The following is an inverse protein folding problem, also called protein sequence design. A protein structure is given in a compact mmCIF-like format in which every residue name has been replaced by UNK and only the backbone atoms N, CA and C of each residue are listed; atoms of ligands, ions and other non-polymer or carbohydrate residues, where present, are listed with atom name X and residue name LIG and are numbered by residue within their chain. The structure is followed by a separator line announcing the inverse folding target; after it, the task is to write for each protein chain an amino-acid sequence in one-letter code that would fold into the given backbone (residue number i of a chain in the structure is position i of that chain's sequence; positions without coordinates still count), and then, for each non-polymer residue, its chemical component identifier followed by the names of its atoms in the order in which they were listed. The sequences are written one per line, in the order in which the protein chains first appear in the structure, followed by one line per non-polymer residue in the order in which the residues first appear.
data_IF_520790917326
#
_entry.id   IF_520790917326
#
_cell.length_a   1.000
_cell.length_b   1.000
_cell.length_c   1.000
_cell.angle_alpha   90.00
_cell.angle_beta   90.00
_cell.angle_gamma   90.00
#
_symmetry.space_group_name_H-M   'P 1'
#
loop_
_entity.id
_entity.type
_entity.pdbx_description
1 polymer ?
#
# COMPACT_ATOMS: atom_id res chain seq x y z
N UNK A 1 24.49 -26.45 -68.65
CA UNK A 1 24.55 -25.57 -67.56
C UNK A 1 23.68 -24.69 -67.08
N UNK A 2 23.11 -24.50 -65.94
CA UNK A 2 21.99 -24.70 -65.18
C UNK A 2 22.37 -22.63 -64.69
N UNK A 3 21.37 -22.42 -65.65
CA UNK A 3 21.63 -20.43 -65.36
C UNK A 3 20.78 -19.84 -64.36
N UNK A 4 21.27 -20.00 -62.50
CA UNK A 4 21.03 -19.65 -61.68
C UNK A 4 19.95 -17.99 -61.84
N UNK A 5 19.24 -17.95 -62.71
CA UNK A 5 18.58 -16.46 -62.21
C UNK A 5 17.77 -15.61 -60.85
N UNK A 6 19.02 -15.07 -60.52
CA UNK A 6 18.89 -14.40 -59.81
C UNK A 6 17.42 -13.20 -59.79
N UNK A 7 16.69 -13.41 -58.84
CA UNK A 7 15.42 -12.80 -59.30
C UNK A 7 16.07 -11.19 -57.96
N UNK A 8 16.77 -10.05 -58.59
CA UNK A 8 16.92 -8.98 -57.41
C UNK A 8 15.74 -8.48 -57.56
N UNK A 9 14.59 -8.39 -57.15
CA UNK A 9 13.87 -7.22 -56.89
C UNK A 9 14.24 -6.47 -55.50
N UNK A 10 14.49 -5.44 -55.67
CA UNK A 10 15.24 -4.44 -54.75
C UNK A 10 13.56 -3.97 -54.02
N UNK A 11 13.81 -3.63 -52.97
CA UNK A 11 12.84 -2.85 -52.00
C UNK A 11 12.26 -1.45 -52.83
N UNK A 12 10.50 -1.57 -52.68
CA UNK A 12 10.36 0.03 -53.44
C UNK A 12 10.36 0.69 -52.26
N UNK A 13 10.38 2.26 -52.94
CA UNK A 13 10.56 3.36 -51.62
C UNK A 13 9.17 3.23 -51.10
N UNK A 14 8.08 2.91 -51.74
CA UNK A 14 6.48 2.25 -50.95
C UNK A 14 6.87 1.46 -50.18
N UNK A 15 6.94 0.42 -50.26
CA UNK A 15 7.01 -0.65 -48.69
C UNK A 15 8.36 -0.38 -48.08
N UNK A 16 9.35 0.34 -48.21
CA UNK A 16 10.01 1.19 -47.36
C UNK A 16 9.53 1.93 -46.13
N UNK A 17 8.35 2.94 -47.07
CA UNK A 17 7.80 3.74 -46.46
C UNK A 17 6.56 3.80 -45.49
N UNK A 18 6.17 1.97 -45.84
CA UNK A 18 4.70 1.46 -45.32
C UNK A 18 5.52 0.75 -44.04
N UNK A 19 6.57 -0.03 -44.04
CA UNK A 19 7.21 -0.53 -43.35
C UNK A 19 7.77 0.05 -41.90
N UNK A 20 8.19 1.41 -42.50
CA UNK A 20 8.53 2.79 -41.28
C UNK A 20 7.55 2.88 -40.67
N UNK A 21 6.28 3.05 -41.48
CA UNK A 21 4.99 3.72 -40.93
C UNK A 21 4.53 2.93 -39.81
N UNK A 22 4.51 1.11 -40.62
CA UNK A 22 4.28 -0.26 -39.73
C UNK A 22 4.81 -0.09 -38.22
N UNK A 23 6.29 -0.23 -38.25
CA UNK A 23 7.22 0.10 -37.06
C UNK A 23 7.22 1.32 -36.34
N UNK A 24 6.79 2.48 -36.76
CA UNK A 24 6.53 3.86 -36.02
C UNK A 24 5.51 3.23 -34.99
N UNK A 25 3.85 2.87 -35.29
CA UNK A 25 3.15 2.67 -34.79
C UNK A 25 3.06 1.57 -33.60
N UNK A 26 3.98 0.29 -33.91
CA UNK A 26 4.18 -0.45 -33.27
C UNK A 26 5.47 -0.18 -32.04
N UNK A 27 6.24 0.76 -32.31
CA UNK A 27 6.97 1.41 -31.43
C UNK A 27 6.64 2.19 -30.35
N UNK A 28 5.52 3.01 -30.45
CA UNK A 28 4.62 4.21 -29.91
C UNK A 28 3.64 3.15 -29.05
N UNK A 29 3.28 2.01 -29.66
CA UNK A 29 2.01 1.10 -28.89
C UNK A 29 3.02 0.45 -27.60
N UNK A 30 4.23 -0.27 -28.20
CA UNK A 30 5.42 -0.62 -27.02
C UNK A 30 5.82 -0.02 -26.05
N UNK A 31 5.91 1.29 -25.95
CA UNK A 31 6.44 2.62 -25.40
C UNK A 31 5.36 2.76 -24.27
N UNK A 32 4.21 2.95 -24.59
CA UNK A 32 3.01 2.99 -23.89
C UNK A 32 2.67 2.20 -22.70
N UNK A 33 3.22 0.76 -23.38
CA UNK A 33 3.10 -0.14 -22.00
C UNK A 33 4.45 -0.03 -20.91
N UNK A 34 5.31 -0.25 -21.75
CA UNK A 34 6.97 0.18 -20.58
C UNK A 34 6.59 1.23 -20.23
N UNK A 35 6.19 2.65 -20.15
CA UNK A 35 5.94 3.95 -19.17
C UNK A 35 4.75 3.01 -17.89
N UNK A 36 4.07 2.23 -18.17
CA UNK A 36 2.87 1.82 -17.39
C UNK A 36 3.30 1.32 -16.29
N UNK A 37 4.12 0.27 -17.06
CA UNK A 37 4.42 -0.58 -16.42
C UNK A 37 5.99 -0.17 -15.14
N UNK A 38 6.27 0.73 -15.22
CA UNK A 38 7.42 1.39 -14.43
C UNK A 38 6.52 2.40 -13.49
N UNK A 39 5.19 2.39 -13.85
CA UNK A 39 4.69 3.58 -12.88
C UNK A 39 3.60 2.43 -11.99
N UNK A 40 3.48 1.17 -11.57
CA UNK A 40 2.63 0.14 -11.92
C UNK A 40 3.67 -0.27 -11.06
N UNK A 41 4.81 -0.83 -10.89
CA UNK A 41 5.90 -1.29 -10.16
C UNK A 41 6.00 -0.29 -9.08
N UNK A 42 6.76 0.99 -9.37
CA UNK A 42 6.31 2.02 -8.24
C UNK A 42 5.29 2.24 -7.03
N UNK A 43 4.13 2.29 -7.50
CA UNK A 43 2.94 1.83 -6.70
C UNK A 43 3.27 0.54 -5.83
N UNK A 44 3.36 -0.59 -6.62
CA UNK A 44 3.51 -1.97 -5.99
C UNK A 44 4.75 -1.73 -4.93
N UNK A 45 5.94 -1.15 -5.14
CA UNK A 45 7.08 -1.40 -3.88
C UNK A 45 6.26 -0.34 -2.90
N UNK A 46 6.20 0.46 -3.38
CA UNK A 46 5.22 1.61 -2.65
C UNK A 46 4.51 0.87 -1.33
N UNK A 47 3.57 0.53 -1.93
CA UNK A 47 2.39 -0.68 -1.26
C UNK A 47 3.26 -1.62 -0.51
N UNK A 48 4.16 -2.25 -1.05
CA UNK A 48 4.69 -3.53 0.30
C UNK A 48 5.83 -2.78 1.10
N UNK A 49 6.38 -1.76 1.12
CA UNK A 49 7.24 -1.28 1.97
C UNK A 49 6.26 -0.53 2.77
N UNK A 50 4.92 0.39 2.63
CA UNK A 50 4.31 0.86 3.66
C UNK A 50 3.56 -0.53 4.39
N UNK A 51 3.17 -1.58 4.04
CA UNK A 51 2.43 -2.53 4.93
C UNK A 51 3.29 -3.50 5.07
N UNK A 52 4.45 -3.47 5.14
CA UNK A 52 5.69 -3.73 6.04
C UNK A 52 5.84 -3.28 7.03
N UNK A 53 5.93 -1.60 6.97
CA UNK A 53 5.99 -0.38 7.96
C UNK A 53 4.71 -0.86 8.72
N UNK A 54 3.68 -1.01 8.17
CA UNK A 54 2.50 -0.89 9.09
C UNK A 54 2.41 -2.32 9.71
N UNK A 55 2.67 -3.04 9.37
CA UNK A 55 3.05 -4.47 9.97
C UNK A 55 4.00 -4.18 11.50
N UNK A 56 4.94 -3.64 10.94
CA UNK A 56 5.75 -3.46 12.49
C UNK A 56 5.32 -2.59 13.27
N UNK A 57 4.81 -1.14 12.92
CA UNK A 57 4.02 -0.63 13.97
C UNK A 57 2.94 -1.33 14.53
N UNK A 58 2.47 -1.92 13.58
CA UNK A 58 1.31 -3.08 14.46
C UNK A 58 2.16 -3.97 15.69
N UNK A 59 2.62 -4.64 15.07
CA UNK A 59 3.72 -5.56 15.88
C UNK A 59 4.03 -4.31 17.46
N UNK A 60 4.70 -3.30 17.62
CA UNK A 60 4.83 -3.14 18.48
C UNK A 60 3.89 -2.57 19.30
N UNK A 61 2.74 -2.02 18.99
CA UNK A 61 1.77 -1.99 19.43
C UNK A 61 0.73 -3.03 20.21
N UNK A 62 1.16 -4.19 19.86
CA UNK A 62 0.92 -5.30 20.22
C UNK A 62 2.17 -6.28 20.95
N UNK A 63 3.51 -5.83 20.92
CA UNK A 63 4.43 -6.50 21.78
C UNK A 63 4.35 -6.60 23.24
N UNK A 64 3.89 -5.49 23.90
CA UNK A 64 3.85 -5.41 25.49
C UNK A 64 2.82 -6.65 25.83
N UNK A 65 2.99 -7.78 26.17
CA UNK A 65 2.74 -8.71 27.04
C UNK A 65 1.89 -7.64 28.24
N UNK A 66 0.80 -8.67 28.34
CA UNK A 66 -0.63 -8.85 29.48
C UNK A 66 -1.59 -7.67 28.98
N UNK A 67 -2.64 -7.99 29.49
CA UNK A 67 -4.11 -7.20 29.15
C UNK A 67 -4.45 -5.80 29.87
N UNK A 68 -4.01 -5.02 29.33
CA UNK A 68 -4.29 -3.28 29.37
C UNK A 68 -5.41 -2.85 29.80
N UNK A 69 -6.10 -2.05 30.98
CA UNK A 69 -7.17 -1.12 30.95
C UNK A 69 -7.12 -0.24 29.61
N UNK A 70 -7.86 -0.23 28.97
CA UNK A 70 -8.13 1.13 27.66
C UNK A 70 -6.98 2.10 28.01
N UNK A 71 -7.73 2.77 29.05
CA UNK A 71 -6.66 3.90 29.46
C UNK A 71 -5.16 3.84 29.44
N UNK A 72 -4.80 2.47 29.71
CA UNK A 72 -3.08 2.32 29.35
C UNK A 72 -2.63 2.56 28.14
N UNK A 73 -3.44 1.19 27.64
CA UNK A 73 -3.28 1.18 25.95
C UNK A 73 -3.34 2.52 25.21
N UNK A 74 -4.40 3.46 25.51
CA UNK A 74 -4.35 5.10 25.08
C UNK A 74 -3.24 5.69 25.55
N UNK A 75 -2.97 5.05 26.85
CA UNK A 75 -1.84 6.11 27.10
C UNK A 75 -0.26 5.48 26.41
N UNK A 76 -0.20 4.55 25.92
CA UNK A 76 1.06 4.17 25.10
C UNK A 76 1.36 4.30 24.01
N UNK A 77 -0.40 4.44 23.07
CA UNK A 77 -0.40 4.81 21.76
C UNK A 77 -0.03 6.25 21.92
N UNK A 78 -0.42 7.01 22.68
CA UNK A 78 -0.46 8.62 23.14
C UNK A 78 1.26 8.87 23.54
N UNK A 79 2.54 7.77 23.63
CA UNK A 79 3.77 8.11 24.07
C UNK A 79 4.11 8.50 22.57
N UNK A 80 3.88 7.91 21.21
CA UNK A 80 4.18 8.24 19.86
C UNK A 80 3.39 8.76 18.96
N UNK A 81 2.29 8.60 19.11
CA UNK A 81 1.11 9.49 18.25
C UNK A 81 0.17 10.18 18.93
N UNK A 82 0.42 11.18 18.17
CA UNK A 82 -0.84 12.85 18.72
C UNK A 82 -2.58 11.91 18.73
N UNK A 83 -3.05 12.46 19.66
CA UNK A 83 -4.37 11.73 19.47
C UNK A 83 -5.10 13.12 19.17
N UNK A 84 -6.66 12.75 18.22
CA UNK A 84 -7.03 13.86 17.67
C UNK A 84 -8.06 14.12 18.93
N UNK A 85 -8.73 14.82 19.57
CA UNK A 85 -9.87 15.17 20.77
C UNK A 85 -11.18 15.22 19.41
N UNK A 86 -12.29 14.77 19.86
CA UNK A 86 -13.69 14.35 19.49
C UNK A 86 -13.36 13.71 18.37
N UNK A 87 -13.14 12.54 18.57
CA UNK A 87 -12.81 11.68 17.01
C UNK A 87 -14.04 11.28 16.91
N UNK A 88 -14.98 10.82 15.99
CA UNK A 88 -16.86 10.36 15.98
C UNK A 88 -16.82 9.58 16.79
N UNK A 89 -17.38 9.03 16.93
CA UNK A 89 -18.36 7.32 17.75
C UNK A 89 -17.63 6.61 16.35
N UNK A 90 -17.35 4.96 16.60
CA UNK A 90 -17.11 4.54 17.46
C UNK A 90 -15.64 4.20 17.79
N UNK A 91 -14.71 5.26 17.58
CA UNK A 91 -12.51 4.95 17.53
C UNK A 91 -12.38 6.00 17.83
N UNK A 92 -10.84 6.19 18.82
CA UNK A 92 -10.12 6.89 19.21
C UNK A 92 -9.44 6.97 17.84
N UNK A 93 -9.25 8.17 17.52
CA UNK A 93 -7.69 8.60 16.26
C UNK A 93 -6.77 8.98 16.96
N UNK A 94 -5.47 8.70 16.66
CA UNK A 94 -4.33 9.11 16.63
C UNK A 94 -3.78 9.34 15.55
N UNK A 95 -2.42 10.33 15.34
CA UNK A 95 -2.04 10.55 14.29
C UNK A 95 -0.23 10.93 14.48
N UNK A 96 0.60 10.56 13.37
CA UNK A 96 1.81 10.31 13.72
C UNK A 96 2.28 11.21 12.13
N UNK A 97 3.33 12.35 12.25
CA UNK A 97 3.59 12.23 10.91
C UNK A 97 5.55 12.07 10.89
N UNK A 98 5.87 11.17 10.16
CA UNK A 98 7.12 10.49 10.12
C UNK A 98 7.72 10.82 8.25
N UNK A 99 8.05 12.60 7.68
CA UNK A 99 7.94 12.55 6.19
C UNK A 99 8.66 11.34 5.80
N UNK A 100 8.49 10.68 4.68
CA UNK A 100 6.95 11.23 4.03
C UNK A 100 5.78 10.55 4.31
N UNK A 101 5.86 9.78 5.15
CA UNK A 101 4.69 9.24 5.61
C UNK A 101 3.64 10.13 6.78
N UNK A 102 2.16 9.82 7.00
CA UNK A 102 1.64 10.12 7.58
C UNK A 102 0.77 8.17 8.33
N UNK A 103 0.81 8.24 9.19
CA UNK A 103 0.58 6.98 10.07
C UNK A 103 -1.05 7.38 10.82
N UNK A 104 -2.09 6.69 10.64
CA UNK A 104 -3.11 6.99 11.03
C UNK A 104 -3.82 5.88 12.11
N UNK A 105 -3.93 5.78 13.37
CA UNK A 105 -4.34 4.65 14.00
C UNK A 105 -5.88 4.86 14.58
N UNK A 106 -6.77 3.92 14.14
CA UNK A 106 -8.21 3.81 14.88
C UNK A 106 -8.43 2.56 15.86
N UNK A 107 -8.54 3.24 16.93
CA UNK A 107 -8.91 2.01 18.41
C UNK A 107 -10.33 2.46 18.29
N UNK A 108 -11.04 0.96 18.08
CA UNK A 108 -12.20 0.89 18.60
C UNK A 108 -12.51 1.03 19.63
N UNK A 109 -13.36 1.69 20.67
CA UNK A 109 -14.08 2.22 21.91
C UNK A 109 -14.78 0.09 22.42
N UNK A 110 -15.00 -0.15 21.35
CA UNK A 110 -16.44 -1.10 21.63
C UNK A 110 -15.46 -2.23 21.19
N UNK A 111 -14.95 -3.64 22.31
CA UNK A 111 -14.45 -4.67 21.72
C UNK A 111 -15.65 -5.14 20.43
N UNK A 112 -14.86 -5.82 19.38
CA UNK A 112 -15.19 -6.54 18.20
C UNK A 112 -15.50 -8.21 18.68
N UNK A 113 -15.02 -8.33 19.72
CA UNK A 113 -15.03 -9.57 20.62
C UNK A 113 -15.05 -9.58 21.71
N UNK A 114 -15.99 -9.96 22.44
CA UNK A 114 -16.38 -9.96 24.28
C UNK A 114 -16.04 -11.41 24.51
N UNK A 115 -15.13 -11.44 25.42
CA UNK A 115 -14.78 -13.01 26.02
C UNK A 115 -15.65 -13.65 26.99
N UNK A 116 -15.81 -14.23 27.18
CA UNK A 116 -16.77 -15.56 28.05
C UNK A 116 -15.76 -15.12 29.34
N UNK A 117 -16.46 -15.83 30.71
CA UNK A 117 -15.57 -15.93 31.60
C UNK A 117 -13.95 -16.54 31.75
N UNK A 118 -13.19 -15.55 32.05
CA UNK A 118 -11.77 -15.56 32.03
C UNK A 118 -10.77 -15.51 30.27
N UNK A 119 -11.65 -15.19 29.41
CA UNK A 119 -11.47 -14.69 27.96
C UNK A 119 -11.41 -13.23 27.62
N UNK A 120 -10.13 -12.47 27.24
CA UNK A 120 -9.83 -10.77 27.15
C UNK A 120 -10.64 -10.51 26.30
N UNK A 121 -11.34 -9.32 26.00
CA UNK A 121 -12.08 -8.11 25.46
C UNK A 121 -11.21 -8.08 24.13
N UNK A 122 -11.51 -8.82 22.30
CA UNK A 122 -10.38 -7.93 22.10
C UNK A 122 -11.10 -6.95 20.74
N UNK A 123 -10.16 -5.63 21.00
CA UNK A 123 -10.42 -4.14 20.10
C UNK A 123 -9.66 -4.02 18.95
N UNK A 124 -10.31 -3.77 18.41
CA UNK A 124 -10.33 -3.43 16.89
C UNK A 124 -8.96 -2.21 16.62
N UNK A 125 -7.92 -2.88 15.91
CA UNK A 125 -7.56 -1.22 16.20
C UNK A 125 -7.07 -1.38 14.52
N UNK A 126 -7.07 -0.32 13.71
CA UNK A 126 -6.96 -0.23 11.86
C UNK A 126 -5.96 0.89 12.21
N UNK A 127 -4.88 0.34 11.20
CA UNK A 127 -3.78 1.69 11.32
C UNK A 127 -3.74 1.74 9.67
N UNK A 128 -3.78 2.79 9.26
CA UNK A 128 -3.41 3.57 8.36
C UNK A 128 -1.93 3.88 7.32
N UNK A 129 -1.64 3.92 6.44
CA UNK A 129 -0.10 4.63 6.53
C UNK A 129 -0.74 5.77 4.54
N UNK A 130 -0.54 6.99 5.01
CA UNK A 130 -0.59 7.68 3.95
C UNK A 130 0.66 8.17 3.39
N UNK A 131 0.62 8.54 2.06
CA UNK A 131 1.98 9.38 2.06
C UNK A 131 1.18 10.73 1.11
N UNK A 132 1.59 11.82 1.66
CA UNK A 132 0.53 13.47 1.71
C UNK A 132 -1.09 12.72 1.67
N UNK A 133 -1.91 13.10 0.82
CA UNK A 133 -3.09 13.16 0.86
C UNK A 133 -3.82 11.69 0.88
N UNK A 134 -2.60 10.52 -0.17
CA UNK A 134 -2.86 9.31 -0.58
C UNK A 134 -3.08 7.92 0.07
N UNK A 135 -3.94 7.64 0.12
CA UNK A 135 -3.80 6.25 1.28
C UNK A 135 -2.66 5.45 0.49
N UNK A 136 -2.36 5.13 1.51
CA UNK A 136 -0.67 3.50 0.34
C UNK A 136 -1.29 2.34 1.18
N UNK A 137 -1.16 2.13 2.18
CA UNK A 137 -1.62 0.67 2.95
C UNK A 137 -2.25 1.12 4.19
N UNK A 138 -3.15 0.11 4.46
CA UNK A 138 -4.05 -0.56 5.74
C UNK A 138 -3.62 -1.52 6.55
N UNK A 139 -3.62 -1.67 7.59
CA UNK A 139 -3.96 -3.04 8.15
C UNK A 139 -4.54 -3.24 9.43
N UNK A 140 -4.74 -4.52 10.33
CA UNK A 140 -5.77 -4.58 10.92
C UNK A 140 -4.89 -5.19 12.19
N UNK A 141 -5.32 -5.01 13.27
CA UNK A 141 -4.98 -5.50 13.90
C UNK A 141 -6.01 -5.84 15.23
N UNK A 142 -5.44 -6.62 16.43
CA UNK A 142 -6.15 -6.71 17.66
C UNK A 142 -6.00 -6.64 18.55
N UNK A 143 -5.81 -5.93 19.63
CA UNK A 143 -5.19 -5.62 21.18
C UNK A 143 -6.54 -6.39 21.70
N UNK A 144 -5.66 -7.20 23.32
CA UNK A 144 -6.44 -7.83 23.93
C UNK A 144 -6.50 -7.07 25.80
N UNK A 145 -7.71 -6.60 26.10
CA UNK A 145 -7.66 -5.95 27.35
C UNK A 145 -8.79 -6.65 28.21
N UNK A 146 -8.52 -6.39 29.73
CA UNK A 146 -8.92 -7.47 30.55
C UNK A 146 -10.15 -6.27 31.18
#
# INVERSE_FOLDING_TARGET
MKKLMKNEQGLTLVEILATLVLLGIVFVGIMSVFSQMTLFNDKTYTKLDTMNLARQEMSEINSVAYPKLMDQIKAQIKSTYNEIPNAADPYYLFTKNEEPYTYEIRLYKNPKLVGDANVEDLYQVHLMVKKGSKLNSETYGFIKAK
#
